data_IF_478625791642
#
_entry.id   IF_478625791642
#
_cell.length_a   1.000
_cell.length_b   1.000
_cell.length_c   1.000
_cell.angle_alpha   90.00
_cell.angle_beta   90.00
_cell.angle_gamma   90.00
#
_symmetry.space_group_name_H-M   'P 1'
#
loop_
_entity.id
_entity.type
_entity.pdbx_description
1 polymer ?
#
# COMPACT_ATOMS: atom_id res chain seq x y z
N UNK A 1 19.27 4.65 31.25
CA UNK A 1 18.21 5.52 29.74
C UNK A 1 18.19 4.80 28.96
N UNK A 2 17.46 3.90 28.92
CA UNK A 2 17.17 3.45 27.46
C UNK A 2 15.99 3.53 26.64
N UNK A 3 17.21 4.66 26.09
CA UNK A 3 16.35 4.94 24.31
C UNK A 3 16.27 3.61 23.28
N UNK A 4 15.24 3.29 23.16
CA UNK A 4 15.25 2.32 21.91
C UNK A 4 15.63 2.99 20.56
N UNK A 5 16.39 2.07 19.65
CA UNK A 5 16.64 2.64 18.57
C UNK A 5 15.23 2.96 17.64
N UNK A 6 15.37 4.32 17.06
CA UNK A 6 14.05 4.42 16.04
C UNK A 6 13.75 3.50 15.16
N UNK A 7 12.81 3.31 14.83
CA UNK A 7 12.80 1.69 14.62
C UNK A 7 12.96 1.56 12.93
N UNK A 8 12.17 2.18 12.55
CA UNK A 8 11.93 2.87 11.02
C UNK A 8 11.80 4.24 10.68
N UNK A 9 12.84 4.88 9.63
CA UNK A 9 12.41 6.22 9.39
C UNK A 9 11.70 6.36 8.30
N UNK A 10 11.01 5.12 7.81
CA UNK A 10 10.11 4.79 6.32
C UNK A 10 8.82 5.76 6.36
N UNK A 11 8.94 6.73 5.92
CA UNK A 11 7.89 7.50 5.73
C UNK A 11 6.59 6.67 4.60
N UNK A 12 6.74 5.37 4.50
CA UNK A 12 5.71 4.63 4.10
C UNK A 12 4.36 5.79 3.90
N UNK A 13 3.82 4.96 2.53
CA UNK A 13 2.31 5.49 2.74
C UNK A 13 1.35 5.57 3.58
N UNK A 14 0.58 6.84 4.18
CA UNK A 14 -0.05 6.72 5.19
C UNK A 14 -1.18 5.72 4.62
N UNK A 15 -1.63 4.89 5.43
CA UNK A 15 -2.61 4.19 5.64
C UNK A 15 -4.29 5.11 6.04
N UNK A 16 -5.01 4.74 5.27
CA UNK A 16 -6.39 6.06 6.22
C UNK A 16 -7.29 5.39 6.46
N UNK A 17 -7.32 4.01 6.08
CA UNK A 17 -8.50 2.92 6.53
C UNK A 17 -7.78 1.40 5.88
N UNK A 18 -8.31 0.33 6.91
CA UNK A 18 -8.47 -1.01 6.18
C UNK A 18 -10.05 -1.93 6.54
N UNK A 19 -10.44 -2.65 5.68
CA UNK A 19 -11.57 -3.26 5.73
C UNK A 19 -11.51 -4.85 4.88
N UNK A 20 -12.04 -5.48 5.37
CA UNK A 20 -12.21 -6.94 4.92
C UNK A 20 -13.47 -6.91 3.87
N UNK A 21 -13.05 -7.88 3.12
CA UNK A 21 -14.55 -8.48 2.44
C UNK A 21 -15.31 -9.20 2.98
N UNK A 22 -16.20 -9.52 2.60
CA UNK A 22 -17.81 -10.43 3.50
C UNK A 22 -16.94 -11.52 3.69
N UNK A 23 -16.23 -12.39 3.33
CA UNK A 23 -15.77 -13.42 3.62
C UNK A 23 -14.15 -13.68 4.57
N UNK A 24 -13.96 -12.49 4.49
CA UNK A 24 -12.39 -12.59 5.15
C UNK A 24 -11.42 -13.19 3.98
N UNK A 25 -11.55 -13.30 3.24
CA UNK A 25 -10.56 -13.66 2.38
C UNK A 25 -9.45 -13.02 1.56
N UNK A 26 -9.72 -11.67 1.34
CA UNK A 26 -9.18 -10.33 1.50
C UNK A 26 -9.82 -8.96 2.06
N UNK A 27 -8.35 -8.68 2.44
CA UNK A 27 -8.37 -6.81 2.99
C UNK A 27 -7.82 -5.52 2.01
N UNK A 28 -8.50 -4.41 1.76
CA UNK A 28 -8.23 -3.63 1.36
C UNK A 28 -7.51 -2.64 2.30
N UNK A 29 -6.83 -1.61 2.14
CA UNK A 29 -5.96 -0.65 2.49
C UNK A 29 -6.30 0.47 1.75
N UNK A 30 -6.70 1.66 2.00
CA UNK A 30 -6.98 2.83 1.48
C UNK A 30 -5.59 3.48 1.87
N UNK A 31 -4.79 4.33 0.95
CA UNK A 31 -3.67 5.24 0.81
C UNK A 31 -4.14 6.51 0.69
N UNK A 32 -3.42 7.17 1.14
CA UNK A 32 -3.96 9.19 0.31
C UNK A 32 -3.66 8.69 -1.23
N UNK A 33 -2.64 8.09 -2.01
CA UNK A 33 -2.97 7.89 -2.92
C UNK A 33 -3.07 7.06 -3.81
N UNK A 34 -4.34 6.52 -3.24
CA UNK A 34 -5.65 5.16 -4.01
C UNK A 34 -5.66 4.16 -2.98
N UNK A 35 -5.81 3.21 -3.19
CA UNK A 35 -5.57 1.58 -2.59
C UNK A 35 -5.11 0.45 -3.20
N UNK A 36 -4.71 -0.32 -2.20
CA UNK A 36 -4.17 -2.01 -1.99
C UNK A 36 -5.31 -3.09 -1.97
N UNK A 37 -4.99 -3.83 -2.40
CA UNK A 37 -5.88 -5.37 -1.65
C UNK A 37 -4.87 -6.32 -1.77
N UNK A 38 -4.75 -6.95 -0.79
CA UNK A 38 -4.15 -8.15 -0.41
C UNK A 38 -4.76 -9.22 0.31
N UNK A 39 -4.42 -10.40 -0.21
CA UNK A 39 -4.55 -11.77 0.51
C UNK A 39 -4.59 -11.73 1.87
N UNK A 40 -5.76 -11.98 2.68
CA UNK A 40 -5.44 -12.42 4.50
C UNK A 40 -4.43 -13.44 4.73
N UNK A 41 -4.39 -14.31 3.61
CA UNK A 41 -4.05 -15.61 4.15
C UNK A 41 -2.21 -15.67 3.71
N UNK A 42 -1.76 -14.94 2.95
CA UNK A 42 -0.42 -15.14 2.68
C UNK A 42 0.16 -14.05 2.77
N UNK A 43 -0.85 -12.36 2.74
CA UNK A 43 -0.25 -11.62 2.80
C UNK A 43 0.19 -10.78 1.69
N UNK A 44 0.18 -11.14 0.67
CA UNK A 44 0.45 -11.21 -0.87
C UNK A 44 -0.62 -9.86 -1.44
N UNK A 45 -0.23 -8.91 -2.00
CA UNK A 45 -0.83 -7.70 -2.76
C UNK A 45 -1.24 -8.40 -3.85
N UNK A 46 -2.43 -8.43 -4.43
CA UNK A 46 -3.58 -9.04 -5.35
C UNK A 46 -3.40 -7.84 -6.54
N UNK A 47 -4.26 -6.45 -5.83
CA UNK A 47 -4.06 -5.28 -6.69
C UNK A 47 -3.16 -4.00 -6.06
N UNK A 48 -2.90 -3.39 -6.66
CA UNK A 48 -2.43 -1.65 -6.35
C UNK A 48 -3.29 -0.86 -7.27
N UNK A 49 -3.60 -0.02 -6.76
CA UNK A 49 -4.32 1.04 -7.61
C UNK A 49 -4.13 2.24 -7.05
N UNK A 50 -3.27 3.24 -8.16
CA UNK A 50 -3.08 4.54 -7.38
C UNK A 50 -4.35 5.60 -7.86
N UNK A 51 -4.38 7.09 -7.52
CA UNK A 51 -4.72 7.90 -8.38
C UNK A 51 -3.90 8.70 -8.80
N UNK A 52 -3.84 8.57 -10.26
CA UNK A 52 -3.06 9.13 -10.78
C UNK A 52 -3.59 10.70 -10.99
N UNK A 53 -2.31 11.21 -10.03
CA UNK A 53 -2.70 13.08 -10.01
C UNK A 53 -2.57 13.36 -11.83
N UNK A 54 -3.11 14.02 -12.33
CA UNK A 54 -3.02 13.98 -14.16
C UNK A 54 -1.90 15.06 -14.54
N UNK A 55 -1.23 15.44 -13.58
CA UNK A 55 0.01 16.02 -13.02
C UNK A 55 1.22 15.39 -13.65
N UNK A 56 1.37 13.88 -13.07
CA UNK A 56 2.79 13.27 -13.25
C UNK A 56 2.37 12.24 -14.38
N UNK A 57 2.11 12.56 -15.63
CA UNK A 57 2.21 11.23 -16.39
C UNK A 57 4.18 11.40 -16.59
N UNK A 58 4.67 10.51 -16.07
CA UNK A 58 5.70 10.07 -16.59
C UNK A 58 6.39 9.42 -15.09
N UNK A 59 7.20 7.76 -15.96
CA UNK A 59 7.85 7.17 -15.21
C UNK A 59 6.93 5.65 -13.74
N UNK A 60 6.56 4.43 -14.36
CA UNK A 60 7.43 4.01 -14.33
C UNK A 60 7.05 2.95 -15.76
N UNK A 61 7.18 2.94 -17.14
CA UNK A 61 7.28 2.06 -17.61
C UNK A 61 8.64 1.72 -18.36
N UNK A 62 9.45 1.43 -17.50
CA UNK A 62 10.78 0.37 -17.97
C UNK A 62 10.84 -0.49 -16.48
N UNK A 63 10.90 -1.71 -16.43
CA UNK A 63 11.06 -2.89 -15.76
C UNK A 63 10.68 -3.83 -15.97
N UNK A 64 10.81 -3.97 -17.31
CA UNK A 64 10.84 -5.23 -18.67
C UNK A 64 11.63 -5.39 -19.57
N UNK A 65 13.01 -5.64 -19.26
CA UNK A 65 13.85 -6.07 -20.26
C UNK A 65 14.96 -7.08 -19.45
#
# INVERSE_FOLDING_TARGET
MNTRPILDSDTGPFVLSASFNADCSHFSVALETGFRVFSSTTCEEKIARGIEDARTKTALATAAC
#
